data_IF_086313166628
#
_entry.id   IF_086313166628
#
_cell.length_a   1.000
_cell.length_b   1.000
_cell.length_c   1.000
_cell.angle_alpha   90.00
_cell.angle_beta   90.00
_cell.angle_gamma   90.00
#
_symmetry.space_group_name_H-M   'P 1'
#
loop_
_entity.id
_entity.type
_entity.pdbx_description
1 polymer ?
#
# COMPACT_ATOMS: atom_id res chain seq x y z
N UNK A 1 21.77 32.25 -0.27
CA UNK A 1 21.90 30.77 -0.27
C UNK A 1 20.50 30.40 -0.65
N UNK A 2 20.14 29.74 -1.21
CA UNK A 2 18.99 29.63 -1.44
C UNK A 2 18.75 28.12 -0.92
N UNK A 3 18.09 27.83 0.39
CA UNK A 3 17.64 26.66 0.73
C UNK A 3 16.75 26.20 -0.02
N UNK A 4 16.84 25.12 -0.78
CA UNK A 4 16.56 24.29 -1.51
C UNK A 4 15.59 23.56 -0.55
N UNK A 5 14.08 23.40 -0.14
CA UNK A 5 13.33 22.48 0.56
C UNK A 5 12.77 21.01 -0.07
N UNK A 6 14.03 20.32 -0.14
CA UNK A 6 13.58 18.88 -0.78
C UNK A 6 12.27 18.51 0.22
N UNK A 7 10.88 19.11 -0.90
CA UNK A 7 9.80 18.10 0.04
C UNK A 7 10.56 16.65 -0.05
N UNK A 8 10.95 15.83 1.41
CA UNK A 8 10.75 14.84 1.13
C UNK A 8 9.78 13.82 0.26
N UNK A 9 9.84 13.96 -0.94
CA UNK A 9 8.76 13.01 -1.65
C UNK A 9 8.47 11.73 -0.77
N UNK A 10 7.25 11.47 -0.83
CA UNK A 10 6.41 10.54 0.46
C UNK A 10 6.76 9.49 -0.58
N UNK A 11 6.81 8.27 0.12
CA UNK A 11 7.47 7.36 -0.96
C UNK A 11 6.47 6.48 -1.64
N UNK A 12 6.59 6.01 -3.04
CA UNK A 12 5.43 5.74 -3.74
C UNK A 12 4.80 3.99 -2.96
N UNK A 13 5.59 3.29 -1.97
CA UNK A 13 5.40 2.44 -1.31
C UNK A 13 4.53 2.87 -0.04
N UNK A 14 5.04 3.94 0.32
CA UNK A 14 3.75 4.58 1.32
C UNK A 14 2.45 4.93 1.20
N UNK A 15 2.45 5.90 0.18
CA UNK A 15 1.15 5.89 -0.53
C UNK A 15 0.04 4.42 -0.98
N UNK A 16 0.94 3.46 -1.31
CA UNK A 16 0.06 2.04 -1.74
C UNK A 16 -0.31 1.87 -0.66
N UNK A 17 0.49 1.67 0.79
CA UNK A 17 0.56 0.88 1.84
C UNK A 17 -0.82 1.67 2.81
N UNK A 18 -0.61 3.16 2.62
CA UNK A 18 -1.81 3.57 3.43
C UNK A 18 -3.57 2.93 2.48
N UNK A 19 -3.29 3.23 1.11
CA UNK A 19 -4.16 2.70 0.57
C UNK A 19 -4.52 0.96 0.89
N UNK A 20 -3.60 0.20 0.59
CA UNK A 20 -4.01 -0.99 1.09
C UNK A 20 -4.76 -1.12 2.95
N UNK A 21 -3.58 -0.28 3.29
CA UNK A 21 -4.34 -0.54 4.79
C UNK A 21 -5.79 -0.01 5.15
N UNK A 22 -6.36 1.37 4.52
CA UNK A 22 -7.59 1.47 4.73
C UNK A 22 -8.50 0.68 4.29
N UNK A 23 -8.23 -0.45 3.08
CA UNK A 23 -9.16 -1.46 2.85
C UNK A 23 -8.79 -2.63 3.48
N UNK A 24 -7.67 -3.37 4.20
CA UNK A 24 -7.61 -4.29 4.81
C UNK A 24 -7.81 -4.68 6.17
N UNK A 25 -6.94 -3.41 7.00
CA UNK A 25 -6.70 -3.38 7.96
C UNK A 25 -7.99 -4.12 9.10
N UNK A 26 -9.01 -3.96 8.56
CA UNK A 26 -9.79 -4.27 9.71
C UNK A 26 -10.36 -5.55 10.29
N UNK A 27 -9.85 -6.26 8.75
CA UNK A 27 -9.56 -8.00 8.49
C UNK A 27 -8.46 -8.58 8.69
N UNK A 28 -7.56 -7.44 9.18
CA UNK A 28 -6.14 -8.27 9.29
C UNK A 28 -6.12 -7.87 10.65
N UNK A 29 -6.94 -6.88 11.63
CA UNK A 29 -7.00 -6.79 12.55
C UNK A 29 -7.93 -8.36 13.80
N UNK A 30 -8.92 -7.69 12.77
CA UNK A 30 -9.95 -8.65 13.38
C UNK A 30 -9.56 -11.05 12.77
N UNK A 31 -8.56 -10.58 12.10
CA UNK A 31 -7.93 -12.03 12.09
C UNK A 31 -6.66 -12.43 13.08
N UNK A 32 -6.07 -11.42 12.86
CA UNK A 32 -4.15 -11.72 13.87
C UNK A 32 -4.35 -11.23 15.20
N UNK A 33 -5.66 -10.53 15.88
CA UNK A 33 -5.67 -9.52 17.07
C UNK A 33 -4.63 -8.89 17.41
N UNK A 34 -5.04 -8.71 18.48
CA UNK A 34 -3.72 -7.02 19.21
C UNK A 34 -2.37 -7.74 18.92
N UNK A 35 -1.94 -9.05 19.19
CA UNK A 35 -0.75 -9.49 19.45
C UNK A 35 0.42 -9.39 17.78
N UNK A 36 -0.44 -8.81 16.91
CA UNK A 36 0.28 -7.85 15.55
C UNK A 36 0.44 -6.81 15.47
N UNK A 37 1.32 -5.90 15.08
CA UNK A 37 1.54 -4.54 15.34
C UNK A 37 1.50 -4.18 13.60
N UNK A 38 0.09 -3.79 13.28
CA UNK A 38 -0.54 -3.52 12.24
C UNK A 38 0.08 -2.12 11.08
N UNK A 39 0.72 -1.30 12.68
CA UNK A 39 1.72 -0.54 12.03
C UNK A 39 3.34 -1.00 11.39
N UNK A 40 4.02 -1.92 12.11
CA UNK A 40 4.76 -2.49 11.83
C UNK A 40 4.75 -3.34 10.46
N UNK A 41 3.81 -4.05 10.51
CA UNK A 41 3.12 -4.80 9.09
C UNK A 41 2.86 -3.57 7.59
N UNK A 42 2.53 -2.60 8.03
CA UNK A 42 2.23 -2.05 6.91
C UNK A 42 3.47 -0.35 6.73
N UNK A 43 4.38 -0.86 7.52
CA UNK A 43 5.61 -0.13 7.17
C UNK A 43 6.83 -1.50 6.44
N UNK A 44 6.62 -2.39 6.54
CA UNK A 44 7.24 -3.68 5.72
C UNK A 44 6.79 -3.72 4.93
N UNK A 45 5.43 -3.50 4.52
CA UNK A 45 4.53 -3.88 3.42
C UNK A 45 4.98 -2.64 2.42
N UNK A 46 4.94 -1.18 2.94
CA UNK A 46 5.38 -0.30 1.43
C UNK A 46 7.27 -0.47 1.68
N UNK A 47 8.14 -0.82 2.29
CA UNK A 47 9.60 -1.16 2.26
C UNK A 47 9.45 -2.06 0.64
N UNK A 48 8.43 -3.45 0.96
CA UNK A 48 8.74 -3.91 -0.22
C UNK A 48 7.83 -3.57 -1.49
N UNK A 49 7.22 -2.81 -1.66
CA UNK A 49 6.84 -2.05 -2.42
C UNK A 49 7.05 -1.68 -3.08
N UNK A 50 8.12 -0.69 -2.43
CA UNK A 50 9.52 0.36 -2.94
C UNK A 50 10.35 -0.62 -3.60
N UNK A 51 10.69 -1.48 -2.68
CA UNK A 51 11.83 -2.75 -3.36
C UNK A 51 11.21 -3.54 -4.90
N UNK A 52 10.46 -4.02 -4.80
CA UNK A 52 9.71 -4.49 -5.98
C UNK A 52 9.36 -3.60 -6.84
N UNK A 53 8.63 -2.30 -7.06
CA UNK A 53 8.77 -1.40 -8.38
C UNK A 53 10.35 -0.62 -8.84
N UNK A 54 11.35 -0.57 -7.70
CA UNK A 54 12.59 -0.82 -8.08
C UNK A 54 12.93 -1.56 -9.14
N UNK A 55 12.53 -3.16 -9.24
CA UNK A 55 12.65 -3.83 -10.18
C UNK A 55 12.32 -4.46 -11.18
N UNK A 56 10.38 -4.13 -10.90
CA UNK A 56 9.57 -4.25 -11.93
C UNK A 56 8.64 -3.32 -11.61
N UNK A 57 7.74 -2.73 -12.70
CA UNK A 57 6.39 -2.18 -12.89
C UNK A 57 5.41 -2.96 -12.19
N UNK A 58 5.16 -2.85 -11.04
CA UNK A 58 3.53 -3.65 -10.84
C UNK A 58 2.11 -3.34 -11.50
N UNK A 59 1.73 -4.12 -11.78
CA UNK A 59 0.63 -4.12 -12.79
C UNK A 59 -0.51 -4.71 -12.09
N UNK A 60 -1.68 -4.33 -12.01
CA UNK A 60 -2.83 -4.63 -11.24
C UNK A 60 -3.69 -5.05 -12.62
N UNK A 61 -4.46 -6.48 -12.18
CA UNK A 61 -5.20 -7.23 -13.28
C UNK A 61 -6.79 -6.57 -13.17
N UNK A 62 -6.93 -5.44 -13.93
CA UNK A 62 -8.70 -5.08 -13.66
C UNK A 62 -9.82 -5.83 -14.18
N UNK A 63 -10.76 -6.56 -13.79
CA UNK A 63 -11.60 -7.35 -14.33
C UNK A 63 -12.45 -6.57 -14.72
N UNK A 64 -13.20 -6.43 -15.33
CA UNK A 64 -14.51 -5.02 -16.01
C UNK A 64 -15.74 -5.91 -16.58
N UNK A 65 -17.19 -6.24 -15.40
CA UNK A 65 -17.60 -7.25 -16.16
C UNK A 65 -19.11 -6.25 -16.38
N UNK A 66 -19.98 -6.19 -17.11
CA UNK A 66 -21.33 -5.57 -17.56
C UNK A 66 -22.06 -7.32 -17.95
N UNK A 67 -23.30 -6.72 -16.86
CA UNK A 67 -24.34 -7.71 -16.60
C UNK A 67 -25.48 -7.66 -17.36
N UNK A 68 -26.14 -8.13 -17.96
CA UNK A 68 -27.79 -8.06 -17.87
C UNK A 68 -28.71 -8.79 -17.66
N UNK A 69 -29.82 -8.61 -17.04
CA UNK A 69 -30.52 -9.52 -16.12
C UNK A 69 -31.01 -10.48 -17.95
N UNK A 70 -31.34 -11.78 -17.56
CA UNK A 70 -31.58 -12.67 -18.22
C UNK A 70 -33.65 -12.45 -18.34
#
# INVERSE_FOLDING_TARGET
>A
MEVKFDEAKESFGREVARTVRSVQESMLGHHFGEGLSLDSLFDIFARLVDEEMAIQEIQPANFILVLRKL
#
